data_IF_625342520379
#
_entry.id   IF_625342520379
#
_cell.length_a   1.000
_cell.length_b   1.000
_cell.length_c   1.000
_cell.angle_alpha   90.00
_cell.angle_beta   90.00
_cell.angle_gamma   90.00
#
_symmetry.space_group_name_H-M   'P 1'
#
loop_
_entity.id
_entity.type
_entity.pdbx_description
1 polymer ?
#
# COMPACT_ATOMS: atom_id res chain seq x y z
N UNK A 1 -7.08 16.95 2.62
CA UNK A 1 -7.34 15.73 2.10
C UNK A 1 -6.93 14.70 3.25
N UNK A 2 -5.81 14.10 2.06
CA UNK A 2 -5.63 13.05 2.14
C UNK A 2 -5.32 12.45 3.77
N UNK A 3 -4.79 13.30 5.06
CA UNK A 3 -5.19 12.94 6.69
C UNK A 3 -6.04 13.53 7.00
N UNK A 4 -7.04 14.09 6.51
CA UNK A 4 -8.71 14.63 6.69
C UNK A 4 -8.99 13.39 6.66
N UNK A 5 -9.50 12.44 5.65
CA UNK A 5 -10.31 10.77 5.31
C UNK A 5 -9.67 9.90 5.86
N UNK A 6 -8.46 10.19 6.41
CA UNK A 6 -7.68 9.09 6.89
C UNK A 6 -7.78 9.48 8.96
N UNK A 7 -7.48 10.67 9.10
CA UNK A 7 -8.34 10.92 10.37
C UNK A 7 -10.30 10.56 10.52
N UNK A 8 -10.86 10.59 9.78
CA UNK A 8 -12.21 10.85 9.64
C UNK A 8 -12.35 9.09 10.08
N UNK A 9 -11.38 8.64 9.11
CA UNK A 9 -11.90 7.05 9.08
C UNK A 9 -11.29 6.64 10.72
N UNK A 10 -10.22 6.55 11.55
CA UNK A 10 -9.81 6.63 13.30
C UNK A 10 -10.59 6.81 13.55
N UNK A 11 -11.05 8.19 13.60
CA UNK A 11 -12.55 8.19 14.55
C UNK A 11 -14.12 7.73 14.64
N UNK A 12 -13.79 7.58 13.04
CA UNK A 12 -15.44 6.62 12.81
C UNK A 12 -15.23 5.05 13.92
N UNK A 13 -14.07 4.72 13.63
CA UNK A 13 -13.33 3.03 14.04
C UNK A 13 -13.41 3.43 15.54
N UNK A 14 -12.58 4.89 15.98
CA UNK A 14 -12.83 5.00 17.52
C UNK A 14 -14.51 4.66 18.44
N UNK A 15 -15.00 5.30 17.40
CA UNK A 15 -16.67 5.66 18.04
C UNK A 15 -17.48 4.40 17.65
N UNK A 16 -16.89 3.64 17.05
CA UNK A 16 -17.46 2.15 16.77
C UNK A 16 -17.14 1.27 17.87
N UNK A 17 -15.79 1.75 18.33
CA UNK A 17 -15.14 0.84 19.44
C UNK A 17 -14.43 -0.66 18.54
N UNK A 18 -14.06 -0.28 17.11
CA UNK A 18 -13.56 -1.53 16.63
C UNK A 18 -12.00 -0.94 16.55
N UNK A 19 -11.55 -1.18 17.94
CA UNK A 19 -10.10 -1.49 17.94
C UNK A 19 -9.08 -2.18 17.35
N UNK A 20 -9.66 -3.00 16.37
CA UNK A 20 -8.84 -4.12 16.14
C UNK A 20 -8.13 -3.51 14.56
N UNK A 21 -8.81 -2.63 14.24
CA UNK A 21 -8.12 -1.65 13.34
C UNK A 21 -7.70 -0.65 13.21
N UNK A 22 -7.44 -0.08 14.64
CA UNK A 22 -7.07 1.23 14.91
C UNK A 22 -5.38 1.24 15.21
N UNK A 23 -4.77 0.28 14.63
CA UNK A 23 -3.58 -0.32 14.78
C UNK A 23 -3.04 -1.48 13.88
N UNK A 24 -1.86 -1.82 13.49
CA UNK A 24 -1.76 -3.06 12.99
C UNK A 24 -0.92 -4.00 14.01
N UNK A 25 -1.49 -4.97 14.51
CA UNK A 25 -0.89 -5.76 15.72
C UNK A 25 -1.43 -7.61 14.82
N UNK A 26 -0.52 -8.40 15.45
CA UNK A 26 -1.03 -9.91 15.57
C UNK A 26 -1.88 -10.25 16.12
N UNK A 27 -2.69 -11.59 15.62
CA UNK A 27 -3.97 -12.04 16.52
C UNK A 27 -3.33 -13.52 17.22
N UNK A 28 -2.75 -13.13 18.26
CA UNK A 28 -1.75 -14.56 18.92
C UNK A 28 -3.07 -15.39 19.47
N UNK A 29 -4.07 -14.84 20.02
CA UNK A 29 -5.59 -15.61 20.35
C UNK A 29 -6.18 -16.65 19.10
N UNK A 30 -6.56 -15.66 17.98
CA UNK A 30 -6.78 -16.49 16.92
C UNK A 30 -5.83 -17.83 16.56
N UNK A 31 -4.06 -17.64 16.53
CA UNK A 31 -3.37 -18.00 16.28
C UNK A 31 -3.17 -19.58 17.31
N UNK A 32 -3.40 -19.07 18.05
CA UNK A 32 -2.99 -20.35 19.54
C UNK A 32 -5.24 -21.33 19.18
N UNK A 33 -5.87 -20.73 18.87
CA UNK A 33 -7.07 -21.86 18.56
C UNK A 33 -7.22 -22.40 17.74
N UNK A 34 -6.83 -21.52 16.18
CA UNK A 34 -6.31 -22.39 14.99
C UNK A 34 -5.28 -23.48 15.66
N UNK A 35 -4.15 -23.25 15.89
CA UNK A 35 -3.03 -24.11 15.83
C UNK A 35 -3.90 -25.50 17.17
N UNK A 36 -3.82 -24.99 17.95
CA UNK A 36 -4.51 -26.05 18.99
C UNK A 36 -5.87 -26.87 18.16
N UNK A 37 -6.90 -26.50 17.13
CA UNK A 37 -7.82 -27.22 16.96
C UNK A 37 -6.86 -28.01 15.36
N UNK A 38 -5.80 -27.40 15.01
CA UNK A 38 -5.42 -28.32 13.91
C UNK A 38 -4.64 -29.01 14.54
N UNK A 39 -3.84 -29.18 15.74
CA UNK A 39 -3.25 -30.20 16.31
C UNK A 39 -3.74 -30.95 17.03
N UNK A 40 -5.50 -30.66 17.19
CA UNK A 40 -6.33 -31.62 18.37
C UNK A 40 -5.92 -32.02 19.73
N UNK A 41 -5.37 -30.38 20.22
CA UNK A 41 -5.14 -30.53 21.35
C UNK A 41 -6.56 -29.92 22.24
N UNK A 42 -7.13 -30.21 23.08
CA UNK A 42 -8.16 -29.74 23.94
C UNK A 42 -7.57 -28.55 24.83
N UNK A 43 -8.01 -27.48 24.97
CA UNK A 43 -8.09 -26.32 25.78
C UNK A 43 -7.61 -26.95 27.50
N UNK A 44 -8.12 -27.38 27.59
CA UNK A 44 -7.75 -28.44 29.10
C UNK A 44 -6.11 -29.28 29.15
N UNK A 45 -6.00 -29.94 27.81
CA UNK A 45 -4.36 -30.33 28.01
C UNK A 45 -3.25 -29.52 27.69
N UNK A 46 -3.76 -28.34 26.96
CA UNK A 46 -2.63 -27.11 26.36
C UNK A 46 -3.01 -25.90 27.72
N UNK A 47 -3.50 -26.21 28.91
CA UNK A 47 -3.71 -25.73 29.95
C UNK A 47 -2.88 -26.27 30.95
N UNK A 48 -2.61 -27.42 30.95
CA UNK A 48 -1.85 -28.30 31.68
C UNK A 48 -0.14 -28.41 31.30
N UNK A 49 -0.24 -28.45 29.55
CA UNK A 49 1.24 -28.65 29.38
C UNK A 49 2.04 -26.95 29.43
N UNK A 50 1.03 -26.17 28.71
CA UNK A 50 1.64 -24.75 29.54
C UNK A 50 1.84 -24.54 30.77
N UNK A 51 1.46 -24.91 31.69
CA UNK A 51 1.19 -24.34 33.09
C UNK A 51 0.29 -23.05 33.12
N UNK A 52 -0.10 -22.48 32.50
CA UNK A 52 -0.58 -20.96 32.50
C UNK A 52 -2.15 -21.10 32.84
N UNK A 53 -2.84 -20.28 33.26
CA UNK A 53 -4.17 -19.73 34.02
C UNK A 53 -5.34 -20.13 32.79
N UNK A 54 -5.83 -20.94 33.26
CA UNK A 54 -7.13 -20.64 32.21
C UNK A 54 -7.84 -19.61 31.67
N UNK A 55 -8.00 -18.85 32.82
CA UNK A 55 -8.55 -17.50 32.50
C UNK A 55 -7.94 -16.64 31.11
N UNK A 56 -6.33 -16.68 31.40
CA UNK A 56 -5.53 -16.02 30.31
C UNK A 56 -5.56 -16.31 29.45
N UNK A 57 -5.73 -17.96 29.05
CA UNK A 57 -5.61 -18.49 27.58
C UNK A 57 -7.08 -17.93 27.55
N UNK A 58 -8.04 -18.42 28.14
CA UNK A 58 -9.69 -18.08 27.37
C UNK A 58 -9.72 -16.29 27.19
N UNK A 59 -9.21 -15.59 27.65
CA UNK A 59 -9.09 -13.81 27.58
C UNK A 59 -8.09 -13.99 26.11
N UNK A 60 -7.03 -14.48 25.90
CA UNK A 60 -6.45 -14.80 25.11
C UNK A 60 -7.20 -14.59 23.73
N UNK A 61 -7.88 -15.71 23.71
CA UNK A 61 -8.45 -16.29 22.36
C UNK A 61 -9.62 -15.79 22.09
N UNK A 62 -10.48 -14.87 23.20
CA UNK A 62 -11.63 -14.50 23.21
C UNK A 62 -11.29 -12.81 22.90
N UNK A 63 -10.55 -12.32 23.52
CA UNK A 63 -10.56 -11.10 22.84
C UNK A 63 -8.91 -10.76 21.82
N UNK A 64 -8.98 -11.92 21.17
CA UNK A 64 -7.67 -11.64 20.25
C UNK A 64 -6.55 -11.02 20.54
N UNK A 65 -6.38 -11.13 21.86
CA UNK A 65 -5.42 -9.92 22.58
C UNK A 65 -4.16 -10.20 21.71
N UNK A 66 -3.38 -8.82 22.06
CA UNK A 66 -2.03 -8.89 21.01
C UNK A 66 -0.70 -8.86 21.57
N UNK A 67 -0.70 -8.99 22.82
CA UNK A 67 0.86 -8.92 23.18
C UNK A 67 0.85 -9.85 24.54
N UNK A 68 1.57 -10.52 24.61
CA UNK A 68 1.47 -11.30 25.91
C UNK A 68 3.15 -11.39 26.77
N UNK A 69 3.45 -12.20 27.60
CA UNK A 69 4.80 -11.65 27.77
C UNK A 69 5.32 -12.57 27.11
N UNK A 70 6.86 -12.68 27.29
CA UNK A 70 7.83 -13.09 26.38
C UNK A 70 7.90 -14.59 26.67
N UNK A 71 7.83 -14.52 28.35
CA UNK A 71 7.69 -16.11 28.97
C UNK A 71 6.26 -16.68 28.75
N UNK A 72 5.38 -16.46 28.20
CA UNK A 72 3.75 -16.71 28.36
C UNK A 72 4.27 -17.07 26.55
N UNK A 73 4.66 -16.74 25.81
CA UNK A 73 5.05 -16.99 24.44
C UNK A 73 5.39 -18.09 24.48
N UNK A 74 6.59 -18.08 25.07
CA UNK A 74 7.60 -19.32 24.81
C UNK A 74 7.05 -20.43 25.56
N UNK A 75 6.44 -20.56 26.57
CA UNK A 75 4.82 -21.65 27.20
C UNK A 75 4.14 -22.05 26.46
N UNK A 76 3.42 -21.45 25.47
CA UNK A 76 2.49 -21.43 24.39
C UNK A 76 3.20 -22.40 23.16
N UNK A 77 4.39 -21.62 22.47
CA UNK A 77 4.42 -22.40 21.19
C UNK A 77 5.18 -23.88 21.79
N UNK A 78 5.75 -24.34 23.10
CA UNK A 78 6.27 -25.33 23.34
C UNK A 78 5.21 -26.65 24.06
N UNK A 79 4.06 -25.49 24.76
CA UNK A 79 2.92 -26.19 25.09
C UNK A 79 2.36 -27.34 23.14
N UNK A 80 1.69 -25.98 22.46
CA UNK A 80 1.91 -26.20 21.24
C UNK A 80 2.82 -27.50 20.41
N UNK A 81 4.30 -27.48 20.56
CA UNK A 81 5.24 -28.29 19.72
C UNK A 81 5.50 -27.67 18.38
N UNK A 82 5.49 -26.30 18.31
CA UNK A 82 5.58 -25.74 17.47
C UNK A 82 6.38 -24.65 17.50
N UNK A 83 7.33 -24.33 16.13
CA UNK A 83 7.87 -23.56 16.15
C UNK A 83 7.83 -21.99 16.45
N UNK A 84 8.53 -20.88 16.68
CA UNK A 84 8.00 -19.67 17.49
C UNK A 84 7.70 -18.54 15.71
N UNK A 85 8.52 -19.12 14.82
CA UNK A 85 8.27 -18.56 13.56
C UNK A 85 6.74 -18.89 13.06
N UNK A 86 5.99 -20.02 13.16
CA UNK A 86 5.16 -20.73 12.39
C UNK A 86 4.09 -20.46 13.34
N UNK A 87 4.06 -19.89 14.53
CA UNK A 87 3.07 -19.41 15.74
C UNK A 87 2.93 -18.12 14.97
N UNK A 88 4.05 -17.43 14.65
CA UNK A 88 3.88 -16.03 14.19
C UNK A 88 3.12 -15.60 12.85
N UNK A 89 3.61 -16.84 12.21
CA UNK A 89 3.04 -16.57 10.67
C UNK A 89 1.39 -16.76 10.59
N UNK A 90 0.50 -17.63 11.75
CA UNK A 90 -0.54 -18.12 11.94
C UNK A 90 -0.98 -16.55 12.75
N UNK A 91 -0.31 -16.13 13.55
CA UNK A 91 -0.93 -14.66 14.09
C UNK A 91 -0.82 -13.65 12.56
N UNK A 92 -0.17 -13.98 11.96
CA UNK A 92 -0.06 -12.80 11.12
C UNK A 92 -1.67 -13.20 10.18
N UNK A 93 -1.83 -14.05 9.47
CA UNK A 93 -2.83 -14.95 8.70
C UNK A 93 -4.19 -14.83 8.95
N UNK A 94 -4.05 -14.47 10.87
CA UNK A 94 -5.71 -14.43 11.78
C UNK A 94 -5.94 -12.79 11.92
N UNK A 95 -4.78 -12.12 11.60
CA UNK A 95 -5.12 -10.59 12.10
C UNK A 95 -5.73 -9.94 10.88
N UNK A 96 -6.89 -9.59 11.34
CA UNK A 96 -8.08 -8.51 10.88
C UNK A 96 -7.36 -7.70 10.00
N UNK A 97 -6.35 -7.00 10.45
CA UNK A 97 -6.05 -5.50 9.50
C UNK A 97 -5.25 -6.45 8.23
N UNK A 98 -4.69 -7.43 8.09
CA UNK A 98 -3.95 -8.21 6.98
C UNK A 98 -5.05 -8.69 6.65
N UNK A 99 -6.45 -8.99 6.20
CA UNK A 99 -7.21 -9.49 5.85
C UNK A 99 -9.07 -8.70 5.94
N UNK A 100 -8.75 -7.85 5.65
CA UNK A 100 -9.58 -6.58 5.40
C UNK A 100 -10.55 -6.58 4.83
N UNK A 101 -11.96 -7.42 4.53
CA UNK A 101 -12.63 -7.60 3.99
C UNK A 101 -14.47 -6.91 3.87
N UNK A 102 -14.52 -5.85 2.99
CA UNK A 102 -15.78 -5.46 2.78
C UNK A 102 -16.66 -6.03 1.96
N UNK A 103 -18.05 -6.11 2.00
CA UNK A 103 -18.79 -6.67 1.45
C UNK A 103 -19.18 -5.41 0.54
N UNK A 104 -20.12 -5.59 -0.53
CA UNK A 104 -20.94 -4.35 -1.46
C UNK A 104 -21.67 -3.18 -0.21
N UNK A 105 -21.66 -1.80 -0.92
CA UNK A 105 -22.06 -0.89 0.16
C UNK A 105 -21.45 -0.60 1.79
N UNK A 106 -20.08 -1.72 2.04
CA UNK A 106 -20.12 -2.03 3.90
C UNK A 106 -18.86 -0.71 4.08
N UNK A 107 -18.15 0.05 2.85
CA UNK A 107 -17.02 0.63 2.43
C UNK A 107 -17.74 1.80 3.21
N UNK A 108 -16.26 2.47 4.49
CA UNK A 108 -16.59 3.80 5.16
C UNK A 108 -16.84 5.02 4.10
N UNK A 109 -17.87 5.48 3.84
CA UNK A 109 -18.49 6.78 2.89
C UNK A 109 -18.30 8.00 4.36
N UNK A 110 -17.68 9.01 3.78
CA UNK A 110 -17.28 10.25 4.10
C UNK A 110 -17.67 11.73 2.96
N UNK A 111 -18.69 12.53 3.29
CA UNK A 111 -19.18 13.34 2.65
C UNK A 111 -18.26 14.52 3.25
N UNK A 112 -17.82 15.35 1.69
CA UNK A 112 -17.23 16.66 1.85
C UNK A 112 -18.30 17.44 1.00
N UNK A 113 -17.69 18.86 0.96
CA UNK A 113 -18.54 20.10 0.12
C UNK A 113 -18.38 19.66 -1.22
N UNK A 114 -16.91 19.08 -1.78
CA UNK A 114 -17.22 18.89 -3.50
C UNK A 114 -17.14 17.51 -3.29
N UNK A 115 -16.68 16.37 -2.71
CA UNK A 115 -16.36 15.55 -2.87
C UNK A 115 -17.14 14.32 -2.00
N UNK A 116 -17.40 13.22 -2.64
CA UNK A 116 -17.01 11.78 -1.03
C UNK A 116 -15.95 10.83 -1.38
N UNK A 117 -15.60 10.17 -0.55
CA UNK A 117 -14.52 9.54 -0.14
C UNK A 117 -15.17 8.17 0.43
N UNK A 118 -15.15 6.79 -0.55
CA UNK A 118 -14.96 5.47 -0.45
C UNK A 118 -13.70 5.04 0.26
N UNK A 119 -13.84 4.74 1.50
CA UNK A 119 -12.25 3.47 1.74
C UNK A 119 -12.29 2.22 2.11
N UNK A 120 -11.44 1.48 1.21
CA UNK A 120 -11.30 -0.20 0.93
C UNK A 120 -10.08 0.06 1.93
N UNK A 121 -9.33 0.36 2.58
CA UNK A 121 -8.22 -0.25 3.41
C UNK A 121 -8.47 0.39 4.68
N UNK A 122 -7.98 -0.34 5.86
CA UNK A 122 -7.84 -0.11 7.21
C UNK A 122 -6.99 1.12 7.67
N UNK A 123 -6.77 1.97 8.23
CA UNK A 123 -5.78 2.82 8.38
C UNK A 123 -4.69 2.56 8.36
N UNK A 124 -3.86 3.69 7.74
CA UNK A 124 -2.18 3.04 7.77
C UNK A 124 -1.49 3.55 8.52
N UNK A 125 -0.46 2.45 8.99
CA UNK A 125 0.24 2.90 10.18
C UNK A 125 2.27 2.66 9.63
N UNK A 126 2.31 2.03 8.63
CA UNK A 126 3.47 1.48 8.43
C UNK A 126 3.80 2.37 6.88
N UNK A 127 4.95 1.65 6.31
CA UNK A 127 5.60 2.32 5.11
C UNK A 127 5.53 0.99 4.05
N UNK A 128 5.30 -0.31 4.19
CA UNK A 128 4.31 -1.64 4.03
C UNK A 128 2.91 -1.51 3.45
N UNK A 129 1.93 -0.44 4.41
CA UNK A 129 0.54 -0.08 4.17
C UNK A 129 0.77 0.77 2.99
N UNK A 130 -0.64 0.72 2.21
CA UNK A 130 -1.05 1.76 1.60
C UNK A 130 -2.97 2.62 1.62
N UNK A 131 -2.94 3.61 1.81
CA UNK A 131 -4.37 3.88 2.04
C UNK A 131 -5.16 3.95 0.85
N UNK A 132 -6.37 3.33 0.48
CA UNK A 132 -7.07 2.94 -1.03
C UNK A 132 -8.18 3.44 -0.57
N UNK A 133 -8.86 4.10 -1.27
CA UNK A 133 -9.97 4.92 -1.27
C UNK A 133 -10.45 4.95 -2.87
N UNK A 134 -11.96 5.36 -3.03
CA UNK A 134 -12.43 5.74 -4.15
C UNK A 134 -13.15 7.63 -3.75
N UNK A 135 -12.27 8.24 -4.64
CA UNK A 135 -13.12 9.96 -4.78
C UNK A 135 -14.48 10.10 -6.14
N UNK A 136 -15.33 10.36 -5.31
CA UNK A 136 -16.19 10.82 -6.48
C UNK A 136 -16.68 12.20 -5.78
N UNK A 137 -15.63 12.56 -7.03
CA UNK A 137 -16.17 14.50 -7.49
C UNK A 137 -17.19 14.69 -8.02
N UNK A 138 -17.93 16.20 -7.49
CA UNK A 138 -19.51 16.32 -7.72
C UNK A 138 -18.90 16.86 -9.19
N UNK A 139 -19.68 17.33 -10.13
CA UNK A 139 -20.11 18.04 -11.28
C UNK A 139 -19.58 19.62 -11.08
N UNK A 140 -18.25 20.17 -11.38
CA UNK A 140 -17.96 21.68 -11.89
C UNK A 140 -17.05 21.69 -9.87
N UNK A 141 -16.59 20.76 -9.79
CA UNK A 141 -16.32 21.20 -8.36
C UNK A 141 -14.39 20.75 -8.48
N UNK A 142 -13.96 21.45 -7.02
CA UNK A 142 -12.68 21.50 -7.23
C UNK A 142 -12.19 21.16 -5.45
N UNK A 143 -11.49 20.26 -5.64
CA UNK A 143 -10.03 20.12 -4.31
C UNK A 143 -9.33 21.01 -4.31
N UNK A 144 -8.74 22.06 -3.91
CA UNK A 144 -7.89 23.12 -4.23
C UNK A 144 -6.91 22.71 -3.33
N UNK A 145 -5.53 23.26 -4.03
CA UNK A 145 -4.41 23.88 -3.31
C UNK A 145 -3.89 22.30 -1.61
N UNK A 146 -4.14 21.01 -2.58
CA UNK A 146 -3.55 20.21 -1.69
C UNK A 146 -2.08 20.16 -1.85
N UNK A 147 -1.20 19.81 -0.70
CA UNK A 147 -0.04 19.56 -0.35
C UNK A 147 0.19 18.62 0.67
N UNK A 148 1.05 17.93 0.93
CA UNK A 148 1.75 16.86 1.92
C UNK A 148 3.32 16.45 1.64
N UNK A 149 3.56 17.55 3.23
CA UNK A 149 4.61 17.42 3.58
C UNK A 149 5.92 16.04 3.63
N UNK A 150 5.08 14.77 4.34
CA UNK A 150 5.28 13.50 4.46
C UNK A 150 5.41 12.48 3.40
N UNK A 151 4.35 12.65 2.63
CA UNK A 151 4.14 11.81 1.13
C UNK A 151 4.88 11.73 0.22
N UNK A 152 5.50 10.57 -0.27
CA UNK A 152 6.85 10.12 -0.95
C UNK A 152 6.44 10.17 -2.60
N UNK A 153 4.92 9.52 -2.23
CA UNK A 153 4.12 9.40 -3.69
C UNK A 153 2.45 9.63 -3.53
N UNK A 154 1.68 9.58 -4.55
CA UNK A 154 0.27 9.51 -4.91
C UNK A 154 0.27 8.74 -6.14
N UNK A 155 -0.41 7.55 -5.90
CA UNK A 155 -1.12 7.31 -7.23
C UNK A 155 -2.62 7.73 -7.50
N UNK A 156 -3.16 7.92 -8.29
CA UNK A 156 -4.49 7.64 -9.11
C UNK A 156 -4.63 6.99 -9.94
N UNK A 157 -6.30 6.66 -10.42
CA UNK A 157 -6.43 5.85 -11.30
C UNK A 157 -8.01 6.52 -11.65
N UNK A 158 -8.21 7.17 -12.79
CA UNK A 158 -9.39 7.44 -13.24
C UNK A 158 -10.32 6.36 -13.28
N UNK A 159 -11.20 5.82 -12.83
CA UNK A 159 -12.10 4.36 -13.14
C UNK A 159 -13.38 5.43 -14.13
N UNK A 160 -14.09 6.24 -13.68
CA UNK A 160 -14.74 7.35 -14.87
C UNK A 160 -14.97 8.75 -14.81
N UNK A 161 -15.56 9.11 -15.77
CA UNK A 161 -15.20 10.51 -16.21
C UNK A 161 -13.94 11.33 -16.30
N UNK A 162 -13.73 12.50 -16.15
CA UNK A 162 -13.07 13.00 -16.95
C UNK A 162 -12.43 14.30 -15.71
N UNK A 163 -11.12 14.13 -14.85
CA UNK A 163 -10.27 14.78 -14.21
C UNK A 163 -9.14 16.03 -14.64
N UNK A 164 -9.08 17.32 -14.31
CA UNK A 164 -8.23 18.22 -14.36
C UNK A 164 -6.71 17.68 -13.30
N UNK A 165 -5.67 17.84 -13.30
CA UNK A 165 -4.78 17.83 -12.06
C UNK A 165 -3.98 18.89 -12.44
N UNK A 166 -4.05 19.98 -11.47
CA UNK A 166 -3.42 21.55 -11.36
C UNK A 166 -2.07 20.66 -10.75
N UNK A 167 -0.80 20.34 -11.41
CA UNK A 167 0.09 20.53 -10.33
C UNK A 167 1.18 21.54 -10.57
N UNK A 168 1.73 21.91 -9.44
CA UNK A 168 2.12 23.35 -9.33
C UNK A 168 1.79 24.53 -10.66
N UNK A 169 2.21 25.08 -11.57
CA UNK A 169 2.00 25.67 -12.83
C UNK A 169 1.32 25.23 -14.02
N UNK A 170 1.59 23.47 -14.30
CA UNK A 170 1.16 22.91 -14.90
C UNK A 170 -0.28 22.23 -14.80
N UNK A 171 -0.96 22.13 -15.72
CA UNK A 171 -2.49 21.12 -15.80
C UNK A 171 -2.33 19.75 -16.82
N UNK A 172 -2.75 18.75 -16.01
CA UNK A 172 -2.67 17.61 -17.11
C UNK A 172 -4.25 16.76 -16.75
N UNK A 173 -4.91 17.12 -18.44
CA UNK A 173 -5.50 15.84 -18.59
C UNK A 173 -5.84 14.84 -18.00
N UNK A 174 -6.61 14.38 -17.54
CA UNK A 174 -6.79 12.77 -17.11
C UNK A 174 -8.14 12.00 -17.35
N UNK A 175 -7.80 11.30 -18.33
CA UNK A 175 -8.86 10.50 -19.01
C UNK A 175 -9.60 9.26 -18.09
N UNK A 176 -10.54 8.43 -18.57
CA UNK A 176 -11.48 7.21 -17.88
C UNK A 176 -10.27 6.20 -18.37
N UNK A 177 -10.11 5.15 -17.03
CA UNK A 177 -8.88 4.09 -17.27
C UNK A 177 -7.52 4.53 -17.69
N UNK A 178 -6.81 5.98 -16.91
CA UNK A 178 -5.51 6.27 -17.25
C UNK A 178 -5.56 6.64 -15.79
N UNK A 179 -4.41 5.91 -15.45
CA UNK A 179 -3.65 6.08 -13.90
C UNK A 179 -2.48 7.24 -14.12
N UNK A 180 -2.23 7.82 -12.88
CA UNK A 180 -1.16 9.10 -13.07
C UNK A 180 -0.51 8.80 -11.63
N UNK A 181 0.47 9.33 -11.53
CA UNK A 181 1.35 9.13 -10.37
C UNK A 181 2.32 10.25 -10.25
N UNK A 182 2.68 11.02 -8.96
CA UNK A 182 3.21 12.20 -8.65
C UNK A 182 3.36 12.57 -7.20
N UNK A 183 4.90 13.90 -6.88
CA UNK A 183 5.20 13.84 -5.62
C UNK A 183 3.87 14.44 -5.07
N UNK A 184 3.64 14.12 -4.33
CA UNK A 184 2.61 14.78 -3.71
C UNK A 184 3.30 16.46 -2.40
N UNK A 185 4.50 16.32 -2.40
CA UNK A 185 4.81 17.37 -1.93
C UNK A 185 5.07 18.91 -2.63
N UNK A 186 4.06 18.88 -3.93
CA UNK A 186 4.04 20.18 -4.63
C UNK A 186 2.44 20.12 -4.45
N UNK A 187 2.22 21.59 -4.67
CA UNK A 187 1.37 22.39 -4.34
C UNK A 187 0.16 21.34 -5.28
N UNK A 188 -0.95 20.92 -5.53
CA UNK A 188 -2.02 20.22 -6.51
C UNK A 188 -3.30 20.86 -6.12
N UNK A 189 -4.22 20.55 -7.42
CA UNK A 189 -5.28 20.48 -6.85
C UNK A 189 -6.25 19.33 -7.89
N UNK A 190 -7.31 19.01 -8.02
CA UNK A 190 -8.29 18.08 -8.51
C UNK A 190 -9.40 19.24 -9.12
N UNK A 191 -9.91 19.07 -10.12
CA UNK A 191 -10.68 19.42 -10.71
C UNK A 191 -11.72 18.49 -12.04
N UNK A 192 -12.79 18.68 -11.58
CA UNK A 192 -14.04 17.97 -12.28
C UNK A 192 -14.52 19.19 -13.07
N UNK A 193 -14.16 19.18 -14.61
CA UNK A 193 -14.78 20.52 -15.20
C UNK A 193 -16.03 20.01 -15.83
N UNK A 194 -16.38 18.94 -15.56
CA UNK A 194 -17.74 18.20 -16.19
C UNK A 194 -18.61 19.49 -15.60
N UNK A 195 -20.01 20.09 -16.30
CA UNK A 195 -21.20 19.98 -15.46
C UNK A 195 -22.14 18.89 -15.07
N UNK A 196 -22.17 17.96 -15.18
CA UNK A 196 -23.03 17.34 -15.56
C UNK A 196 -22.55 15.83 -14.91
N UNK A 197 -21.45 15.33 -15.52
CA UNK A 197 -20.86 14.36 -14.78
C UNK A 197 -20.03 14.03 -13.49
N UNK A 198 -20.00 13.29 -12.71
CA UNK A 198 -19.25 13.03 -11.16
C UNK A 198 -17.83 12.22 -11.88
N UNK A 199 -16.83 12.78 -11.50
CA UNK A 199 -15.45 12.51 -11.93
C UNK A 199 -15.19 10.97 -10.36
N UNK A 200 -14.87 10.38 -10.91
CA UNK A 200 -14.53 8.90 -10.20
C UNK A 200 -13.01 8.39 -10.18
N UNK A 201 -12.28 8.73 -9.13
CA UNK A 201 -11.02 7.79 -9.37
C UNK A 201 -10.64 7.09 -8.02
N UNK A 202 -9.93 6.54 -7.82
CA UNK A 202 -8.94 5.73 -7.01
C UNK A 202 -8.18 6.57 -6.73
N UNK A 203 -7.93 6.65 -5.35
CA UNK A 203 -6.56 7.30 -4.77
C UNK A 203 -5.81 6.04 -4.05
N UNK A 204 -4.43 5.88 -4.23
CA UNK A 204 -3.29 5.34 -3.61
C UNK A 204 -2.22 5.77 -2.96
N UNK A 205 -1.90 6.02 -1.58
CA UNK A 205 -0.92 6.26 -1.07
C UNK A 205 -0.58 6.46 0.41
N UNK A 206 0.70 6.58 0.95
CA UNK A 206 1.55 6.11 2.07
C UNK A 206 1.04 7.56 3.32
N UNK A 207 0.59 7.09 4.24
CA UNK A 207 0.79 8.35 5.42
C UNK A 207 2.03 7.82 6.28
N UNK A 208 3.16 7.84 6.47
CA UNK A 208 3.97 8.22 7.35
C UNK A 208 3.33 8.77 8.60
N UNK A 209 3.33 7.93 9.92
CA UNK A 209 2.85 8.35 10.86
C UNK A 209 3.74 9.90 11.71
N UNK A 210 2.45 11.01 11.79
CA UNK A 210 3.04 11.83 11.93
C UNK A 210 3.47 11.99 13.28
N UNK A 211 4.85 11.93 13.16
CA UNK A 211 6.09 12.57 14.11
C UNK A 211 5.66 13.59 14.39
N UNK A 212 4.94 14.39 15.68
CA UNK A 212 5.31 15.33 16.01
C UNK A 212 6.54 16.51 15.51
N UNK A 213 6.14 16.89 15.00
CA UNK A 213 7.43 17.93 14.81
C UNK A 213 7.50 19.19 15.88
N UNK A 214 8.68 18.80 16.60
CA UNK A 214 8.77 19.88 17.14
C UNK A 214 8.83 20.84 16.09
N UNK A 215 8.15 22.13 16.60
CA UNK A 215 8.51 23.45 16.14
C UNK A 215 10.40 23.81 15.55
N UNK A 216 10.30 23.27 14.40
CA UNK A 216 11.73 23.58 13.98
C UNK A 216 11.83 25.07 14.30
N UNK A 217 12.53 25.94 15.21
CA UNK A 217 12.89 27.27 15.23
C UNK A 217 13.83 27.43 13.81
N UNK A 218 13.47 27.13 12.68
CA UNK A 218 14.50 28.26 11.87
C UNK A 218 13.68 29.32 11.48
N UNK A 219 14.62 30.14 11.33
CA UNK A 219 14.60 31.97 10.80
C UNK A 219 13.97 32.01 9.42
N UNK A 220 14.33 33.28 9.03
CA UNK A 220 13.38 33.21 7.58
C UNK A 220 14.01 32.57 6.64
N UNK A 221 12.96 32.04 5.76
CA UNK A 221 13.69 31.28 4.17
C UNK A 221 14.60 32.10 3.97
N UNK A 222 15.49 31.92 3.41
CA UNK A 222 16.61 32.81 2.78
C UNK A 222 16.15 32.15 1.21
N UNK A 223 15.72 33.09 0.68
CA UNK A 223 15.51 32.77 -1.04
C UNK A 223 17.21 32.64 -1.27
N UNK A 224 17.51 31.24 -1.60
CA UNK A 224 18.77 30.86 -2.43
C UNK A 224 18.74 31.13 -3.79
N UNK A 225 19.34 31.87 -4.48
CA UNK A 225 19.72 31.63 -6.05
C UNK A 225 20.07 30.82 -6.24
N UNK A 226 19.36 29.95 -7.67
CA UNK A 226 19.98 28.43 -8.02
C UNK A 226 20.37 28.79 -9.29
N UNK A 227 21.35 28.67 -9.56
CA UNK A 227 22.17 28.02 -10.75
C UNK A 227 23.44 27.23 -10.86
N UNK A 228 23.77 26.73 -9.58
CA UNK A 228 25.36 25.55 -9.63
C UNK A 228 24.74 24.36 -8.67
N UNK A 229 25.24 23.37 -9.21
CA UNK A 229 25.02 22.08 -8.50
C UNK A 229 25.53 22.15 -7.42
N UNK A 230 24.97 21.78 -6.05
CA UNK A 230 25.55 21.78 -4.92
C UNK A 230 25.14 20.18 -4.53
N UNK A 231 26.28 19.61 -4.43
CA UNK A 231 27.02 18.16 -3.30
C UNK A 231 26.23 18.01 -2.85
N UNK A 232 26.58 19.14 -1.55
CA UNK A 232 26.10 19.34 -0.07
C UNK A 232 24.90 19.21 0.09
N UNK A 233 23.77 20.41 -0.56
CA UNK A 233 22.57 20.46 -0.40
C UNK A 233 22.23 19.10 -0.66
N UNK A 234 22.42 18.52 -1.79
CA UNK A 234 21.83 16.65 -2.56
C UNK A 234 21.84 15.81 -1.17
N UNK A 235 23.30 15.88 -0.89
CA UNK A 235 23.79 14.76 0.17
C UNK A 235 22.69 14.50 1.24
N UNK A 236 22.68 15.66 1.81
CA UNK A 236 21.69 16.29 3.06
C UNK A 236 20.04 15.60 2.75
N UNK A 237 19.55 16.56 1.55
CA UNK A 237 18.42 15.53 0.85
C UNK A 237 18.04 14.07 0.90
N UNK A 238 19.04 14.00 0.11
CA UNK A 238 19.13 12.22 0.33
C UNK A 238 19.43 11.54 1.97
N UNK A 239 20.09 11.90 2.80
CA UNK A 239 20.31 11.18 3.67
C UNK A 239 19.13 11.65 4.65
N UNK A 240 18.33 12.86 4.53
CA UNK A 240 17.21 12.95 4.95
C UNK A 240 15.65 12.01 4.52
N UNK A 241 16.02 11.84 3.20
CA UNK A 241 14.52 10.84 2.64
C UNK A 241 14.98 9.46 3.48
N UNK A 242 16.24 8.90 3.27
CA UNK A 242 16.95 7.69 3.69
C UNK A 242 16.65 7.37 4.88
N UNK A 243 16.65 8.16 5.60
CA UNK A 243 16.52 8.14 6.78
C UNK A 243 15.13 7.54 7.76
N UNK A 244 15.47 6.55 8.45
CA UNK A 244 14.49 6.03 9.25
C UNK A 244 13.91 6.44 10.08
N UNK A 245 14.18 7.88 10.91
CA UNK A 245 14.24 8.60 12.05
C UNK A 245 14.19 10.25 11.38
N UNK A 246 12.61 10.44 10.80
CA UNK A 246 12.77 11.60 10.29
C UNK A 246 13.50 13.07 10.63
N UNK A 247 13.95 13.23 12.08
CA UNK A 247 14.34 13.83 13.06
C UNK A 247 16.14 14.25 12.87
N UNK A 248 16.44 13.26 12.30
CA UNK A 248 17.44 12.53 11.98
C UNK A 248 18.38 12.32 10.45
N UNK A 249 19.41 13.35 10.03
CA UNK A 249 19.80 12.44 8.49
C UNK A 249 20.53 11.25 8.71
N UNK A 250 20.40 10.57 8.27
CA UNK A 250 21.05 9.20 7.69
C UNK A 250 22.83 9.54 7.87
N UNK A 251 23.37 8.72 8.94
CA UNK A 251 24.73 8.56 8.98
C UNK A 251 25.65 8.44 7.89
N UNK A 252 26.55 9.25 7.50
CA UNK A 252 27.46 9.22 7.34
C UNK A 252 27.96 7.88 6.56
N UNK A 253 28.73 6.82 7.49
CA UNK A 253 28.35 5.95 7.39
C UNK A 253 28.03 4.69 6.63
N UNK A 254 26.60 5.08 7.27
CA UNK A 254 25.24 4.63 6.49
C UNK A 254 24.93 4.55 4.95
N UNK A 255 25.10 5.61 4.94
CA UNK A 255 25.08 6.58 3.40
C UNK A 255 26.34 5.88 2.22
N UNK A 256 27.67 5.45 3.15
CA UNK A 256 28.53 5.32 2.55
C UNK A 256 28.55 3.93 1.85
N UNK A 257 27.66 2.96 3.00
CA UNK A 257 27.57 1.47 2.67
C UNK A 257 26.29 1.22 1.88
N UNK A 258 25.43 2.13 1.81
CA UNK A 258 24.48 2.21 0.73
C UNK A 258 24.60 2.65 -0.79
N UNK A 259 24.98 3.52 -1.06
CA UNK A 259 25.84 4.19 -1.97
C UNK A 259 27.26 3.43 -3.03
N UNK A 260 28.12 3.02 -2.33
CA UNK A 260 29.04 2.52 -2.58
C UNK A 260 30.25 3.50 -2.30
N UNK A 261 29.98 4.43 -2.09
CA UNK A 261 30.49 6.06 -2.68
C UNK A 261 31.88 5.97 -1.11
N UNK A 262 32.77 5.74 -1.18
CA UNK A 262 33.91 6.26 0.16
C UNK A 262 32.97 7.26 1.05
N UNK A 263 33.36 7.21 2.40
CA UNK A 263 32.69 8.00 3.57
C UNK A 263 34.07 9.25 3.45
N UNK A 264 34.80 8.97 3.03
CA UNK A 264 35.73 10.68 2.68
C UNK A 264 35.49 11.29 1.92
N UNK A 265 34.95 10.61 0.82
CA UNK A 265 34.55 11.39 -0.55
C UNK A 265 33.32 12.01 -0.51
N UNK A 266 32.22 11.11 0.67
CA UNK A 266 30.60 12.06 0.57
C UNK A 266 31.16 12.79 1.63
N UNK A 267 32.09 12.92 2.40
CA UNK A 267 32.56 13.84 3.63
C UNK A 267 33.27 14.83 2.91
N UNK A 268 33.90 14.86 1.54
CA UNK A 268 34.45 16.26 0.59
C UNK A 268 33.01 16.83 -0.02
N UNK A 269 32.04 15.92 -0.41
CA UNK A 269 31.78 16.31 -1.31
C UNK A 269 30.17 17.17 -0.41
N UNK A 270 30.16 17.03 0.88
CA UNK A 270 29.30 17.71 1.90
C UNK A 270 29.73 19.05 2.43
N UNK A 271 31.41 19.41 2.13
CA UNK A 271 31.77 20.76 3.19
C UNK A 271 32.52 21.54 2.36
N UNK A 272 33.34 21.02 1.19
CA UNK A 272 33.94 21.93 -0.09
C UNK A 272 33.11 21.56 -1.22
N UNK A 273 33.33 23.03 -1.26
CA UNK A 273 32.66 23.54 -3.35
C UNK A 273 33.29 22.33 -3.99
N UNK A 274 32.65 21.91 -4.88
CA UNK A 274 33.49 20.65 -5.79
C UNK A 274 33.18 21.56 -6.81
N UNK A 275 34.50 22.10 -7.16
CA UNK A 275 35.38 22.22 -8.46
C UNK A 275 34.73 21.84 -10.03
N UNK A 276 34.94 20.64 -9.72
CA UNK A 276 34.46 19.16 -10.50
C UNK A 276 32.79 18.91 -9.98
N UNK A 277 31.90 18.72 -10.90
CA UNK A 277 30.75 18.11 -10.23
C UNK A 277 31.11 16.06 -11.01
N UNK A 278 30.77 15.62 -9.82
CA UNK A 278 31.52 14.01 -9.49
C UNK A 278 30.11 13.16 -10.03
N UNK A 279 29.54 13.73 -11.34
CA UNK A 279 28.64 12.71 -11.78
C UNK A 279 28.45 11.64 -11.47
N UNK A 280 29.55 10.79 -11.60
CA UNK A 280 29.30 9.41 -11.34
C UNK A 280 28.31 9.42 -9.70
N UNK A 281 29.81 9.70 -9.07
CA UNK A 281 28.87 9.82 -7.41
C UNK A 281 27.28 10.54 -7.14
N UNK A 282 27.23 11.31 -7.96
CA UNK A 282 25.60 11.74 -7.92
C UNK A 282 24.27 10.98 -8.45
N UNK A 283 25.46 9.92 -9.54
CA UNK A 283 24.84 8.63 -9.91
C UNK A 283 24.16 7.84 -9.30
N UNK A 284 25.19 7.25 -8.83
CA UNK A 284 25.27 6.41 -7.20
C UNK A 284 24.49 6.84 -6.38
N UNK A 285 24.38 7.69 -5.72
CA UNK A 285 23.55 8.49 -4.93
C UNK A 285 21.68 8.58 -5.42
N UNK A 286 21.46 9.03 -7.07
CA UNK A 286 20.37 8.88 -7.67
C UNK A 286 19.60 7.45 -7.56
N UNK A 287 21.24 6.67 -7.27
CA UNK A 287 19.96 5.05 -7.13
C UNK A 287 19.58 4.80 -5.64
N UNK A 288 20.35 5.48 -4.90
CA UNK A 288 19.71 5.05 -3.35
C UNK A 288 17.84 5.42 -3.50
N UNK A 289 17.57 6.43 -4.18
CA UNK A 289 15.91 7.33 -4.53
C UNK A 289 15.48 6.84 -5.09
N UNK A 290 13.90 7.54 -5.13
CA UNK A 290 13.21 7.39 -6.57
C UNK A 290 13.44 8.10 -7.48
N UNK A 291 14.28 9.41 -7.51
CA UNK A 291 14.55 9.93 -8.12
C UNK A 291 15.33 9.40 -9.51
N UNK A 292 14.87 10.30 -11.04
CA UNK A 292 16.13 10.28 -12.00
C UNK A 292 17.41 11.03 -11.62
N UNK A 293 18.14 10.50 -12.56
CA UNK A 293 19.43 11.80 -12.63
C UNK A 293 19.45 13.31 -12.58
N UNK A 294 18.38 13.55 -14.12
CA UNK A 294 17.99 14.99 -14.07
C UNK A 294 17.25 15.60 -12.93
N UNK A 295 16.25 14.96 -12.10
CA UNK A 295 15.81 15.60 -10.46
C UNK A 295 16.44 15.51 -9.98
N UNK A 296 17.51 14.62 -9.89
CA UNK A 296 18.61 15.09 -8.84
C UNK A 296 19.77 15.81 -8.94
N UNK A 297 19.75 16.40 -10.32
CA UNK A 297 20.42 17.14 -10.50
C UNK A 297 19.42 18.65 -9.98
N UNK A 298 18.25 18.44 -10.63
CA UNK A 298 17.41 19.94 -10.22
C UNK A 298 17.25 20.05 -8.23
N UNK A 299 17.51 18.88 -7.61
CA UNK A 299 17.24 18.62 -6.33
C UNK A 299 18.45 19.85 -6.00
N UNK A 300 19.73 19.22 -6.51
CA UNK A 300 21.33 19.39 -6.13
C UNK A 300 21.56 20.99 -6.29
N UNK A 301 20.73 21.35 -7.33
CA UNK A 301 20.23 23.08 -8.00
C UNK A 301 19.20 23.68 -7.01
N UNK A 302 18.62 22.82 -6.08
CA UNK A 302 17.18 24.13 -5.31
C UNK A 302 16.29 24.44 -6.06
N UNK A 303 16.38 23.61 -7.77
CA UNK A 303 15.39 23.79 -8.54
C UNK A 303 13.96 22.65 -8.80
N UNK A 304 13.99 21.61 -7.82
CA UNK A 304 13.52 20.37 -7.97
C UNK A 304 11.62 20.54 -7.85
N UNK A 305 10.73 21.01 -9.14
CA UNK A 305 9.54 20.91 -9.43
C UNK A 305 8.27 20.13 -9.16
N UNK A 306 9.34 18.69 -8.24
CA UNK A 306 8.48 17.57 -8.50
C UNK A 306 8.40 17.02 -9.48
N UNK A 307 7.61 15.87 -10.02
CA UNK A 307 7.17 15.19 -10.97
C UNK A 307 5.90 14.87 -10.89
N UNK A 308 5.23 14.81 -11.80
CA UNK A 308 3.89 13.97 -12.30
C UNK A 308 4.35 13.32 -13.62
N UNK A 309 3.44 11.95 -13.58
CA UNK A 309 3.80 11.17 -14.77
C UNK A 309 2.12 10.94 -15.01
N UNK A 310 1.68 11.36 -15.96
CA UNK A 310 -0.18 10.74 -16.27
C UNK A 310 0.44 9.58 -17.57
N UNK A 311 -0.51 8.38 -17.43
CA UNK A 311 -0.26 6.81 -18.55
C UNK A 311 -1.48 6.97 -19.14
N UNK A 312 -1.39 6.35 -20.62
CA UNK A 312 -2.01 6.28 -21.63
C UNK A 312 -1.99 4.67 -21.73
N UNK A 313 -3.04 4.70 -22.73
CA UNK A 313 -3.43 3.05 -23.13
C UNK A 313 -2.07 2.41 -23.73
N UNK A 314 -0.89 3.19 -24.47
CA UNK A 314 0.24 2.71 -24.91
C UNK A 314 1.29 2.26 -24.21
N UNK A 315 0.98 2.85 -22.49
CA UNK A 315 2.02 2.00 -21.44
C UNK A 315 0.95 0.91 -20.74
N UNK A 316 0.14 0.82 -20.97
CA UNK A 316 -0.84 -0.76 -20.68
C UNK A 316 0.36 -1.56 -20.67
N UNK A 317 0.56 -2.82 -20.22
CA UNK A 317 1.37 -4.12 -19.94
C UNK A 317 0.24 -4.90 -20.16
N UNK A 318 0.20 -5.86 -21.08
CA UNK A 318 -0.76 -7.28 -20.90
C UNK A 318 0.32 -8.21 -20.31
N UNK A 319 -0.73 -8.92 -19.48
CA UNK A 319 0.63 -10.49 -19.46
C UNK A 319 -0.32 -11.80 -19.23
N UNK A 320 -0.30 -12.22 -19.97
CA UNK A 320 -0.57 -13.81 -20.05
C UNK A 320 -0.04 -14.95 -19.66
N UNK A 321 -1.02 -15.22 -18.76
CA UNK A 321 -0.53 -16.24 -17.81
C UNK A 321 -1.52 -17.56 -18.09
N UNK A 322 -2.82 -17.33 -19.02
CA UNK A 322 -3.91 -18.23 -18.84
C UNK A 322 -3.32 -19.58 -19.29
N UNK A 323 -2.16 -19.85 -19.85
CA UNK A 323 -2.11 -21.31 -20.19
C UNK A 323 -1.29 -22.06 -18.96
N UNK A 324 -0.99 -21.32 -18.21
CA UNK A 324 -0.41 -22.13 -16.81
C UNK A 324 -1.18 -21.64 -15.54
N UNK A 325 -2.11 -20.64 -15.09
CA UNK A 325 -2.66 -20.35 -14.41
C UNK A 325 -3.72 -19.92 -14.25
N UNK A 326 -4.56 -19.98 -15.75
CA UNK A 326 -5.65 -19.58 -15.73
C UNK A 326 -6.34 -18.02 -15.72
N UNK A 327 -5.15 -17.11 -15.97
CA UNK A 327 -5.23 -15.68 -15.12
C UNK A 327 -4.44 -15.05 -16.72
N UNK A 328 -5.00 -13.66 -16.73
CA UNK A 328 -4.81 -12.66 -17.47
C UNK A 328 -4.54 -11.33 -16.78
N UNK A 329 -3.33 -11.11 -17.11
CA UNK A 329 -3.07 -9.38 -15.94
C UNK A 329 -3.02 -8.24 -17.05
N UNK A 330 -3.21 -6.99 -16.91
CA UNK A 330 -3.39 -6.30 -17.67
C UNK A 330 -3.30 -4.95 -16.76
N UNK A 331 -1.82 -4.65 -16.57
CA UNK A 331 -1.23 -3.33 -16.07
C UNK A 331 -1.43 -2.38 -16.31
N UNK A 332 -2.05 -1.42 -15.73
CA UNK A 332 -2.41 0.10 -16.48
C UNK A 332 -1.15 0.84 -16.19
N UNK A 333 0.00 0.62 -15.95
CA UNK A 333 1.39 1.38 -15.60
C UNK A 333 2.33 0.63 -16.65
N UNK A 334 3.24 1.44 -17.22
CA UNK A 334 4.33 0.92 -18.15
C UNK A 334 5.17 0.01 -16.87
N UNK A 335 5.52 -1.26 -17.26
CA UNK A 335 6.64 -2.01 -16.39
C UNK A 335 7.86 -1.53 -16.66
N UNK A 336 8.32 -1.48 -15.50
CA UNK A 336 10.19 -1.06 -15.03
C UNK A 336 10.43 -0.83 -13.91
N UNK A 337 12.12 -0.38 -13.59
CA UNK A 337 12.47 0.57 -12.13
C UNK A 337 12.23 1.33 -12.77
N UNK A 338 11.49 2.36 -11.82
CA UNK A 338 11.13 3.65 -11.38
C UNK A 338 10.75 4.03 -10.00
N UNK A 339 9.87 5.28 -10.17
CA UNK A 339 9.41 6.06 -9.31
C UNK A 339 8.52 4.69 -8.36
N UNK A 340 7.35 4.48 -9.66
CA UNK A 340 6.14 3.68 -8.68
C UNK A 340 6.23 2.83 -7.43
N UNK A 341 5.68 3.28 -6.56
CA UNK A 341 5.71 2.31 -5.35
C UNK A 341 4.07 1.70 -5.51
N UNK A 342 3.61 2.32 -6.45
CA UNK A 342 1.82 1.63 -6.61
C UNK A 342 1.57 1.17 -8.03
N UNK A 343 0.87 -0.21 -7.89
CA UNK A 343 0.32 -0.50 -9.24
C UNK A 343 -1.35 -0.52 -9.11
N UNK A 344 -1.77 -0.34 -10.36
CA UNK A 344 -2.75 -0.80 -10.71
C UNK A 344 -3.53 -2.03 -11.86
N UNK A 345 -3.81 -3.04 -12.05
CA UNK A 345 -4.15 -3.91 -13.20
C UNK A 345 -5.54 -4.80 -13.18
N UNK A 346 -6.24 -4.77 -14.28
CA UNK A 346 -6.76 -5.56 -14.05
C UNK A 346 -6.57 -6.73 -14.69
N UNK A 347 -7.06 -8.08 -13.83
CA UNK A 347 -6.76 -9.38 -13.47
C UNK A 347 -8.19 -10.08 -14.23
N UNK A 348 -8.23 -10.68 -15.12
CA UNK A 348 -9.53 -11.51 -15.75
C UNK A 348 -8.64 -13.06 -15.35
N UNK A 349 -9.71 -13.98 -14.73
CA UNK A 349 -9.89 -15.14 -14.47
C UNK A 349 -10.57 -16.23 -15.84
N UNK A 350 -9.81 -16.71 -16.58
CA UNK A 350 -10.66 -17.65 -17.56
C UNK A 350 -11.93 -18.55 -17.02
N UNK A 351 -12.50 -19.20 -17.83
CA UNK A 351 -13.45 -19.96 -17.24
C UNK A 351 -13.32 -21.27 -17.64
N UNK A 352 -13.66 -22.18 -16.61
CA UNK A 352 -13.38 -23.42 -16.61
C UNK A 352 -14.39 -24.59 -16.59
N UNK A 353 -14.67 -25.92 -16.70
CA UNK A 353 -15.24 -26.54 -17.51
C UNK A 353 -15.43 -27.68 -16.25
N UNK A 354 -16.79 -28.28 -15.63
CA UNK A 354 -16.98 -29.15 -15.12
C UNK A 354 -16.00 -30.34 -15.37
N UNK A 355 -15.51 -31.19 -14.65
CA UNK A 355 -14.13 -32.55 -15.07
C UNK A 355 -12.82 -31.61 -15.01
N UNK A 356 -12.94 -30.78 -15.55
CA UNK A 356 -11.09 -29.78 -15.67
C UNK A 356 -11.21 -29.17 -14.33
N UNK A 357 -9.78 -29.49 -14.14
CA UNK A 357 -8.97 -29.10 -12.96
C UNK A 357 -9.01 -27.72 -12.75
N UNK A 358 -9.64 -26.48 -11.52
CA UNK A 358 -9.88 -25.36 -11.73
C UNK A 358 -8.50 -24.97 -11.40
N UNK A 359 -7.84 -23.73 -12.03
CA UNK A 359 -6.50 -23.47 -12.03
C UNK A 359 -6.45 -22.43 -10.83
N UNK A 360 -5.10 -22.21 -10.61
CA UNK A 360 -5.32 -21.46 -9.45
C UNK A 360 -3.75 -20.70 -9.57
N UNK A 361 -3.79 -19.28 -9.14
CA UNK A 361 -2.99 -18.12 -9.25
C UNK A 361 -2.13 -18.33 -7.50
N UNK A 362 -0.95 -18.46 -7.64
CA UNK A 362 -0.09 -18.16 -6.66
C UNK A 362 0.29 -17.03 -6.39
N UNK A 363 0.20 -16.01 -5.24
CA UNK A 363 1.11 -14.81 -5.04
C UNK A 363 1.90 -15.22 -4.16
N UNK A 364 2.96 -14.96 -4.02
CA UNK A 364 4.44 -14.45 -3.16
C UNK A 364 5.46 -13.17 -3.04
N UNK A 365 4.71 -12.59 -2.31
CA UNK A 365 4.68 -11.47 -2.86
C UNK A 365 5.40 -10.80 -1.63
N UNK A 366 5.75 -9.25 -1.16
CA UNK A 366 5.85 -8.40 0.07
C UNK A 366 4.94 -7.56 0.01
N UNK A 367 4.18 -6.68 0.96
CA UNK A 367 3.88 -5.23 1.22
C UNK A 367 2.48 -6.06 1.22
N UNK A 368 1.47 -5.16 0.44
CA UNK A 368 0.08 -5.30 0.40
C UNK A 368 -0.92 -4.95 -0.84
N UNK A 369 -2.33 -5.65 -0.84
CA UNK A 369 -2.33 -5.86 -2.17
C UNK A 369 -4.36 -5.70 -1.83
N UNK A 370 -4.77 -4.87 -2.70
CA UNK A 370 -6.21 -4.50 -2.49
C UNK A 370 -6.87 -5.19 -3.95
N UNK A 371 -8.27 -5.81 -3.55
CA UNK A 371 -8.53 -6.70 -4.45
C UNK A 371 -10.11 -6.14 -4.80
N UNK A 372 -10.49 -5.49 -6.03
CA UNK A 372 -11.47 -5.12 -6.05
C UNK A 372 -12.99 -5.88 -6.98
N UNK A 373 -13.63 -7.06 -7.16
CA UNK A 373 -13.86 -7.39 -7.67
C UNK A 373 -15.18 -7.11 -9.05
N UNK A 374 -15.15 -7.05 -10.09
CA UNK A 374 -15.82 -6.17 -10.87
C UNK A 374 -16.99 -7.05 -11.41
N UNK A 375 -16.54 -8.52 -11.69
CA UNK A 375 -17.37 -9.92 -12.23
C UNK A 375 -17.35 -10.85 -11.83
N UNK A 376 -17.93 -11.98 -11.56
CA UNK A 376 -17.91 -13.03 -11.38
C UNK A 376 -17.10 -13.32 -9.95
N UNK A 377 -17.17 -14.51 -9.27
CA UNK A 377 -16.68 -15.34 -8.37
C UNK A 377 -15.43 -15.60 -7.95
N UNK A 378 -14.59 -14.54 -7.32
CA UNK A 378 -13.35 -14.98 -7.04
C UNK A 378 -12.87 -16.04 -5.31
N UNK A 379 -12.29 -16.49 -6.00
CA UNK A 379 -11.70 -17.69 -4.54
C UNK A 379 -10.58 -17.16 -4.33
N UNK A 380 -10.20 -16.54 -2.83
CA UNK A 380 -9.24 -15.91 -1.90
C UNK A 380 -8.91 -17.30 -1.07
N UNK A 381 -7.80 -17.61 -1.10
CA UNK A 381 -7.50 -18.47 -0.03
C UNK A 381 -5.44 -17.74 0.37
N UNK A 382 -6.31 -17.41 1.76
CA UNK A 382 -5.08 -16.50 2.70
C UNK A 382 -3.92 -17.49 3.44
N UNK A 383 -3.00 -17.70 2.78
CA UNK A 383 -2.57 -18.37 3.99
C UNK A 383 -2.99 -20.14 4.37
N UNK A 384 -2.97 -20.67 5.72
CA UNK A 384 -4.35 -21.46 5.80
C UNK A 384 -5.29 -21.19 6.50
N UNK A 385 -6.03 -19.80 5.80
CA UNK A 385 -7.24 -19.39 6.28
C UNK A 385 -7.97 -19.74 5.64
N UNK A 386 -9.40 -20.39 5.77
CA UNK A 386 -10.61 -21.00 4.94
C UNK A 386 -10.53 -20.19 3.75
N UNK A 387 -11.26 -20.48 2.90
CA UNK A 387 -11.29 -19.97 1.51
C UNK A 387 -12.57 -19.11 1.70
N UNK A 388 -11.87 -18.04 1.36
CA UNK A 388 -13.11 -16.68 0.81
C UNK A 388 -13.46 -16.20 -0.49
N UNK A 389 -14.33 -16.35 -0.97
CA UNK A 389 -15.33 -15.96 -2.09
C UNK A 389 -15.84 -14.45 -2.25
N UNK A 390 -14.77 -13.75 -2.68
CA UNK A 390 -15.74 -12.33 -3.41
C UNK A 390 -16.64 -12.43 -4.16
N UNK A 391 -17.74 -11.39 -4.18
CA UNK A 391 -18.89 -11.58 -5.26
C UNK A 391 -18.57 -9.95 -5.80
N UNK A 392 -19.29 -9.40 -6.93
CA UNK A 392 -19.29 -8.23 -7.74
C UNK A 392 -19.17 -7.38 -6.35
N UNK A 393 -18.51 -6.21 -6.80
CA UNK A 393 -18.50 -4.85 -5.60
C UNK A 393 -17.82 -5.44 -4.49
N UNK A 394 -17.49 -6.39 -3.89
CA UNK A 394 -16.80 -6.56 -2.77
C UNK A 394 -15.28 -6.57 -2.93
N UNK A 395 -14.98 -6.06 -1.90
CA UNK A 395 -13.33 -5.23 -1.95
C UNK A 395 -12.39 -6.34 -0.88
N UNK A 396 -11.39 -6.71 -0.96
CA UNK A 396 -10.65 -7.24 -0.11
C UNK A 396 -9.44 -6.26 0.35
N UNK A 397 -8.44 -6.15 1.65
CA UNK A 397 -7.36 -5.57 1.35
C UNK A 397 -6.20 -6.58 2.28
N UNK A 398 -5.37 -6.90 1.93
CA UNK A 398 -4.62 -7.88 2.55
C UNK A 398 -2.74 -7.76 2.61
N UNK A 399 -2.42 -8.09 3.90
CA UNK A 399 -0.80 -8.35 3.45
C UNK A 399 -0.35 -9.65 2.71
N UNK A 400 0.53 -9.09 1.63
CA UNK A 400 0.92 -9.83 0.52
C UNK A 400 2.14 -10.25 1.22
N UNK A 401 2.92 -10.32 2.47
CA UNK A 401 4.24 -11.21 2.93
C UNK A 401 3.32 -12.52 3.59
N UNK A 402 1.96 -13.32 3.35
CA UNK A 402 1.20 -13.78 3.62
C UNK A 402 0.68 -14.95 1.88
N UNK A 403 1.07 -16.04 1.74
CA UNK A 403 0.72 -16.31 0.63
C UNK A 403 -0.69 -16.16 0.26
N UNK A 404 -0.69 -15.55 -0.85
CA UNK A 404 -2.30 -15.80 -1.40
C UNK A 404 -2.40 -16.61 -3.02
N UNK A 405 -4.04 -17.07 -2.79
CA UNK A 405 -3.97 -18.37 -3.58
C UNK A 405 -5.52 -17.78 -4.36
N UNK A 406 -5.40 -17.18 -5.38
CA UNK A 406 -6.33 -16.49 -6.08
C UNK A 406 -7.23 -17.84 -7.23
N UNK A 407 -8.37 -17.72 -7.48
CA UNK A 407 -9.55 -18.60 -8.47
C UNK A 407 -10.51 -18.11 -8.97
N UNK A 408 -10.80 -18.62 -10.03
CA UNK A 408 -12.55 -18.62 -10.31
C UNK A 408 -13.16 -19.56 -9.98
N UNK A 409 -14.31 -19.26 -8.85
CA UNK A 409 -15.43 -20.17 -8.44
C UNK A 409 -16.09 -21.18 -9.22
N UNK A 410 -16.51 -20.19 -10.11
CA UNK A 410 -17.91 -20.58 -11.10
C UNK A 410 -17.37 -21.33 -12.39
N UNK A 411 -17.27 -22.60 -12.62
CA UNK A 411 -17.36 -23.39 -14.08
C UNK A 411 -18.37 -23.22 -14.40
N UNK A 412 -18.40 -22.88 -16.42
CA UNK A 412 -19.16 -22.63 -17.17
C UNK A 412 -20.58 -23.00 -17.10
N UNK A 413 -21.00 -24.36 -16.45
CA UNK A 413 -22.14 -25.12 -16.07
C UNK A 413 -23.09 -24.69 -14.84
N UNK A 414 -22.12 -23.80 -13.71
CA UNK A 414 -22.52 -23.30 -12.53
C UNK A 414 -22.41 -21.69 -13.10
N UNK A 415 -21.99 -21.21 -13.80
CA UNK A 415 -22.21 -19.78 -14.26
C UNK A 415 -23.61 -19.68 -14.94
N UNK A 416 -23.49 -20.77 -16.32
CA UNK A 416 -24.80 -20.58 -16.71
C UNK A 416 -26.22 -21.07 -15.40
N UNK A 417 -26.19 -21.94 -14.79
CA UNK A 417 -27.04 -22.51 -13.78
C UNK A 417 -27.81 -20.73 -13.30
N UNK A 418 -26.47 -20.36 -12.75
CA UNK A 418 -26.98 -18.62 -11.69
C UNK A 418 -27.15 -17.26 -12.57
N UNK A 419 -27.01 -18.12 -13.97
CA UNK A 419 -26.98 -16.47 -14.98
C UNK A 419 -26.16 -15.72 -14.85
N UNK A 420 -24.88 -16.42 -14.30
CA UNK A 420 -23.42 -15.32 -13.98
C UNK A 420 -22.17 -15.40 -15.20
N UNK A 421 -21.53 -14.48 -15.50
CA UNK A 421 -20.25 -14.81 -16.24
C UNK A 421 -19.08 -16.12 -15.62
N UNK A 422 -19.27 -16.68 -16.79
CA UNK A 422 -18.26 -17.67 -16.24
C UNK A 422 -16.75 -17.38 -16.33
N UNK A 423 -16.41 -16.05 -16.74
CA UNK A 423 -15.16 -15.53 -16.55
C UNK A 423 -15.03 -14.50 -15.32
N UNK A 424 -14.27 -14.86 -13.93
CA UNK A 424 -14.25 -13.97 -12.84
C UNK A 424 -12.81 -12.56 -13.30
N UNK A 425 -13.18 -11.25 -13.17
CA UNK A 425 -12.66 -10.31 -13.09
C UNK A 425 -12.28 -9.94 -11.85
N UNK A 426 -10.85 -9.31 -11.79
CA UNK A 426 -10.85 -7.70 -10.88
C UNK A 426 -9.82 -7.15 -10.79
N UNK A 427 -9.98 -5.81 -10.45
CA UNK A 427 -9.04 -4.61 -10.22
C UNK A 427 -8.38 -4.78 -9.11
N UNK A 428 -6.92 -4.92 -9.24
CA UNK A 428 -5.91 -5.54 -8.48
C UNK A 428 -5.34 -4.02 -8.37
N UNK A 429 -5.03 -3.37 -6.86
CA UNK A 429 -4.22 -2.19 -6.31
C UNK A 429 -3.04 -2.41 -5.53
N UNK A 430 -1.70 -2.64 -6.08
CA UNK A 430 -0.92 -3.03 -4.80
C UNK A 430 0.42 -2.06 -4.62
N UNK A 431 1.21 -2.35 -3.65
CA UNK A 431 2.53 -2.07 -2.75
C UNK A 431 3.41 -2.99 -2.44
N UNK A 432 4.61 -3.00 -2.97
CA UNK A 432 4.93 -2.74 -3.87
C UNK A 432 4.04 -3.13 -5.57
N UNK A 433 5.50 -3.16 -6.44
CA UNK A 433 4.31 -2.87 -8.24
C UNK A 433 4.01 -4.66 -8.42
N UNK A 434 2.98 -5.01 -8.60
CA UNK A 434 2.56 -6.82 -8.73
C UNK A 434 4.21 -7.25 -9.60
N UNK A 435 4.93 -6.61 -10.79
CA UNK A 435 5.18 -7.33 -11.65
C UNK A 435 6.33 -5.99 -12.09
#
# INVERSE_FOLDING_TARGET
>A
MYETIHNDLLERLRASKDFRLTERRLNLGQALDQIRKTNSIRLKDLIQKTGLKRRMLTTLIQMGEMNTSREHFFKMIEGLKIPAHEFVKVAQETARYNFYHLKRDEAPRFKYRTHEAEVYSPPCFSRKDFFWCLIRMKPDSSILNVTHSTMDQVMGFLNHGYLNLKYGEKTHSIHTNQPFHFDPKIKHSFINPSNSETAEFYLMYHLKPAFLKQPDARGPERKEAPETISTRVLIEQIRKELSPDPNRLLPMPALAAHSGIGRRALVHMSYEPTKIIPFEKIDCLANLTDYSLDEIIEKAENRYRGWVKVYTDKDHVPIDLSSRYGVELTSHTAIGIGKRKFTVADMTFNSWKQGQGRKEWVYRGSGFLGILAKRGYIGIQYGKQPLKILDWGESLYLNADVEIILSNMLSEEEAQKKGESPEAKAMIFSFPPLI
#
